data_IF_257992531004
#
_entry.id   IF_257992531004
#
_cell.length_a   1.000
_cell.length_b   1.000
_cell.length_c   1.000
_cell.angle_alpha   90.00
_cell.angle_beta   90.00
_cell.angle_gamma   90.00
#
_symmetry.space_group_name_H-M   'P 1'
#
loop_
_entity.id
_entity.type
_entity.pdbx_description
1 polymer ?
#
# COMPACT_ATOMS: atom_id res chain seq x y z
N UNK A 1 -46.61 4.31 1.08
CA UNK A 1 -46.25 4.18 -0.36
C UNK A 1 -45.47 5.02 -1.23
N UNK A 2 -44.00 4.82 -1.28
CA UNK A 2 -43.08 3.55 -1.23
C UNK A 2 -41.73 4.19 -0.98
N UNK A 3 -40.84 3.52 -0.15
CA UNK A 3 -39.97 3.71 -0.21
C UNK A 3 -39.13 3.49 -1.36
N UNK A 4 -38.52 4.22 -2.37
CA UNK A 4 -37.74 4.58 -3.70
C UNK A 4 -36.79 3.77 -2.66
N UNK A 5 -36.54 2.27 -3.28
CA UNK A 5 -35.74 1.05 -3.01
C UNK A 5 -34.58 1.99 -3.76
N UNK A 6 -33.94 1.99 -2.70
CA UNK A 6 -32.32 2.36 -3.70
C UNK A 6 -31.83 1.44 -4.42
N UNK A 7 -32.27 1.34 -5.46
CA UNK A 7 -31.75 0.58 -6.83
C UNK A 7 -30.37 1.03 -7.03
N UNK A 8 -29.35 0.09 -6.67
CA UNK A 8 -27.88 0.52 -6.77
C UNK A 8 -27.56 0.83 -8.91
N UNK A 9 -27.28 2.01 -8.34
CA UNK A 9 -27.74 2.17 -9.97
C UNK A 9 -26.41 1.90 -10.79
N UNK A 10 -25.54 1.12 -10.24
CA UNK A 10 -24.16 0.73 -10.68
C UNK A 10 -24.19 -1.04 -10.72
N UNK A 11 -25.23 -1.43 -9.94
CA UNK A 11 -25.45 -3.33 -10.16
C UNK A 11 -24.42 -3.89 -9.71
N UNK A 12 -24.39 -5.15 -10.20
CA UNK A 12 -23.15 -6.18 -9.32
C UNK A 12 -22.14 -5.95 -10.35
N UNK A 13 -22.33 -5.25 -11.81
CA UNK A 13 -20.88 -4.94 -12.27
C UNK A 13 -20.22 -3.67 -11.82
N UNK A 14 -20.74 -3.12 -10.84
CA UNK A 14 -20.25 -1.68 -10.59
C UNK A 14 -19.69 -0.47 -11.59
N UNK A 15 -20.07 -0.72 -12.83
CA UNK A 15 -19.97 0.17 -13.68
C UNK A 15 -21.12 0.80 -13.90
N UNK A 16 -20.56 2.73 -14.08
CA UNK A 16 -21.31 3.48 -14.76
C UNK A 16 -21.39 4.28 -16.05
N UNK A 17 -21.78 4.32 -16.54
CA UNK A 17 -21.44 4.51 -18.17
C UNK A 17 -22.17 6.23 -18.37
N UNK A 18 -21.07 7.19 -18.57
CA UNK A 18 -21.83 8.37 -19.39
C UNK A 18 -22.97 8.65 -20.52
N UNK A 19 -23.22 7.25 -21.32
CA UNK A 19 -23.84 6.88 -22.20
C UNK A 19 -24.01 5.23 -21.85
N UNK A 20 -25.06 4.86 -21.91
CA UNK A 20 -25.52 3.54 -21.84
C UNK A 20 -26.09 2.95 -23.46
N UNK A 21 -26.11 3.87 -24.27
CA UNK A 21 -25.91 3.92 -25.80
C UNK A 21 -25.45 4.40 -26.84
N UNK A 22 -24.47 3.70 -27.46
CA UNK A 22 -23.28 4.19 -27.83
C UNK A 22 -23.45 5.08 -29.69
N UNK A 23 -22.65 5.90 -29.90
CA UNK A 23 -23.34 6.80 -31.21
C UNK A 23 -22.64 6.08 -32.57
N UNK A 24 -23.26 5.66 -33.40
CA UNK A 24 -22.81 4.34 -34.03
C UNK A 24 -21.73 4.54 -34.99
N UNK A 25 -21.74 6.11 -35.68
CA UNK A 25 -20.57 6.73 -36.28
C UNK A 25 -19.65 7.59 -35.40
N UNK A 26 -18.47 7.90 -36.29
CA UNK A 26 -17.33 8.74 -35.39
C UNK A 26 -18.10 10.18 -35.78
N UNK A 27 -19.22 10.51 -36.40
CA UNK A 27 -19.53 11.78 -36.91
C UNK A 27 -20.61 12.20 -35.35
N UNK A 28 -21.56 11.16 -35.03
CA UNK A 28 -22.55 11.18 -34.35
C UNK A 28 -21.44 11.62 -32.76
N UNK A 29 -20.19 10.27 -32.54
CA UNK A 29 -19.61 10.76 -31.44
C UNK A 29 -18.85 11.87 -31.42
N UNK A 30 -18.40 12.51 -32.16
CA UNK A 30 -18.02 13.89 -32.56
C UNK A 30 -19.11 14.98 -31.96
N UNK A 31 -20.45 14.63 -32.26
CA UNK A 31 -20.97 15.77 -31.85
C UNK A 31 -21.95 15.40 -30.37
N UNK A 32 -21.23 14.06 -29.42
CA UNK A 32 -21.80 14.42 -28.37
C UNK A 32 -20.81 14.94 -27.25
N UNK A 33 -21.24 15.92 -26.55
CA UNK A 33 -20.38 16.79 -25.65
C UNK A 33 -19.52 16.08 -24.69
N UNK A 34 -20.53 15.41 -23.84
CA UNK A 34 -20.19 14.63 -22.77
C UNK A 34 -19.15 13.40 -23.63
N UNK A 35 -18.08 12.90 -23.37
CA UNK A 35 -17.54 11.54 -23.88
C UNK A 35 -18.16 10.65 -23.80
N UNK A 36 -17.56 9.59 -24.31
CA UNK A 36 -18.02 7.94 -23.75
C UNK A 36 -16.73 7.79 -22.63
N UNK A 37 -17.10 8.10 -21.54
CA UNK A 37 -16.41 7.34 -20.62
C UNK A 37 -17.48 6.65 -19.24
N UNK A 38 -16.66 5.62 -19.04
CA UNK A 38 -17.14 4.56 -17.88
C UNK A 38 -16.68 5.18 -16.43
N UNK A 39 -17.22 4.89 -15.12
CA UNK A 39 -16.88 5.06 -13.58
C UNK A 39 -16.70 3.33 -13.54
N UNK A 40 -15.70 2.71 -12.92
CA UNK A 40 -15.23 1.49 -12.53
C UNK A 40 -14.86 1.71 -11.19
N UNK A 41 -15.77 0.31 -10.39
CA UNK A 41 -15.35 0.06 -8.99
C UNK A 41 -14.74 -1.36 -9.08
N UNK A 42 -13.73 -1.53 -9.02
CA UNK A 42 -13.17 -3.04 -9.61
C UNK A 42 -13.39 -4.28 -8.45
N UNK A 43 -13.12 -3.43 -7.01
CA UNK A 43 -13.33 -4.35 -6.12
C UNK A 43 -14.27 -4.16 -5.05
N UNK A 44 -15.18 -3.65 -5.86
CA UNK A 44 -16.63 -3.23 -5.26
C UNK A 44 -17.19 -5.08 -4.53
N UNK A 45 -17.33 -4.83 -3.40
CA UNK A 45 -17.87 -5.87 -2.31
C UNK A 45 -19.42 -5.95 -3.18
N UNK A 46 -20.40 -7.35 -3.85
CA UNK A 46 -21.82 -6.97 -3.74
C UNK A 46 -22.00 -9.00 -3.85
N UNK A 47 -23.17 -8.98 -2.90
CA UNK A 47 -23.22 -10.39 -2.57
C UNK A 47 -23.88 -11.54 -3.87
N UNK A 48 -23.73 -10.87 -4.66
CA UNK A 48 -24.41 -11.56 -6.43
C UNK A 48 -23.13 -11.80 -6.57
N UNK A 49 -22.19 -11.53 -6.82
CA UNK A 49 -20.73 -11.92 -7.47
C UNK A 49 -20.11 -13.36 -6.77
N UNK A 50 -20.25 -14.41 -7.73
CA UNK A 50 -19.58 -15.52 -7.10
C UNK A 50 -18.29 -15.09 -7.86
N UNK A 51 -17.33 -16.52 -6.42
CA UNK A 51 -15.76 -16.68 -6.58
C UNK A 51 -16.01 -18.15 -7.15
N UNK A 52 -15.01 -17.95 -8.21
CA UNK A 52 -14.84 -18.81 -8.99
C UNK A 52 -13.25 -19.64 -8.65
N UNK A 53 -13.51 -21.19 -8.09
CA UNK A 53 -12.26 -21.48 -7.47
C UNK A 53 -11.37 -22.15 -8.41
N UNK A 54 -11.16 -21.51 -9.35
CA UNK A 54 -10.40 -21.93 -10.49
C UNK A 54 -9.67 -20.76 -11.80
N UNK A 55 -8.46 -21.00 -12.35
CA UNK A 55 -8.31 -20.08 -13.34
C UNK A 55 -9.31 -19.73 -14.39
N UNK A 56 -9.01 -18.33 -14.89
CA UNK A 56 -10.01 -17.66 -15.87
C UNK A 56 -9.40 -18.69 -17.25
N UNK A 57 -10.68 -19.25 -18.09
CA UNK A 57 -9.97 -19.48 -19.12
C UNK A 57 -9.90 -17.88 -20.36
N UNK A 58 -8.55 -18.51 -20.85
CA UNK A 58 -8.16 -17.44 -21.56
C UNK A 58 -8.35 -17.45 -23.40
N UNK A 59 -8.76 -16.27 -23.93
CA UNK A 59 -8.23 -16.46 -25.98
C UNK A 59 -7.27 -16.38 -26.23
N UNK A 60 -6.87 -17.59 -26.83
CA UNK A 60 -5.47 -18.01 -27.07
C UNK A 60 -5.21 -16.56 -28.22
N UNK A 61 -5.40 -15.72 -28.65
CA UNK A 61 -5.14 -14.74 -29.57
C UNK A 61 -5.67 -13.75 -28.98
N UNK A 62 -6.18 -13.38 -27.78
CA UNK A 62 -6.39 -11.81 -27.80
C UNK A 62 -6.21 -11.49 -26.05
N UNK A 63 -5.82 -12.84 -25.46
CA UNK A 63 -6.35 -13.22 -24.03
C UNK A 63 -7.54 -12.89 -23.22
N UNK A 64 -8.12 -12.22 -24.11
CA UNK A 64 -9.91 -12.01 -22.90
C UNK A 64 -10.29 -13.61 -22.37
N UNK A 65 -10.89 -12.99 -21.38
CA UNK A 65 -11.35 -14.33 -20.18
C UNK A 65 -12.81 -14.58 -21.13
N UNK A 66 -13.03 -15.76 -21.34
CA UNK A 66 -14.27 -16.68 -21.34
C UNK A 66 -15.33 -15.82 -20.09
N UNK A 67 -16.51 -15.44 -20.96
CA UNK A 67 -17.22 -14.73 -20.43
C UNK A 67 -18.86 -15.52 -20.87
N UNK A 68 -20.11 -14.67 -20.51
CA UNK A 68 -21.30 -15.12 -20.63
C UNK A 68 -22.24 -14.28 -21.76
N UNK A 69 -21.06 -13.57 -22.28
CA UNK A 69 -21.84 -12.78 -24.23
C UNK A 69 -20.82 -13.78 -24.78
N UNK A 70 -19.84 -15.23 -24.44
CA UNK A 70 -19.51 -16.02 -25.68
C UNK A 70 -20.14 -16.99 -26.30
N UNK A 71 -19.94 -17.09 -27.80
CA UNK A 71 -21.06 -18.21 -28.16
C UNK A 71 -20.20 -19.68 -28.08
N UNK A 72 -21.15 -20.10 -27.50
CA UNK A 72 -20.56 -22.09 -27.43
C UNK A 72 -21.13 -22.93 -28.40
N UNK A 73 -20.13 -23.86 -28.93
CA UNK A 73 -20.85 -25.08 -29.42
C UNK A 73 -20.45 -26.22 -28.57
N UNK A 74 -21.03 -26.96 -27.92
CA UNK A 74 -21.61 -28.03 -26.93
C UNK A 74 -20.83 -29.12 -27.75
N UNK A 75 -21.37 -29.57 -29.21
CA UNK A 75 -20.76 -30.34 -30.00
C UNK A 75 -19.35 -30.39 -30.05
N UNK A 76 -18.70 -29.61 -30.86
CA UNK A 76 -17.52 -29.27 -31.03
C UNK A 76 -16.70 -28.93 -29.71
N UNK A 77 -16.89 -28.49 -28.72
CA UNK A 77 -16.61 -28.63 -27.36
C UNK A 77 -15.90 -26.87 -27.72
N UNK A 78 -16.47 -25.70 -28.52
CA UNK A 78 -15.32 -24.84 -28.99
C UNK A 78 -16.17 -23.58 -28.30
N UNK A 79 -15.80 -22.24 -27.84
CA UNK A 79 -16.23 -21.61 -27.43
C UNK A 79 -15.37 -19.98 -28.81
N UNK A 80 -16.43 -18.98 -28.97
CA UNK A 80 -15.95 -18.06 -29.82
C UNK A 80 -15.78 -16.64 -28.86
N UNK A 81 -14.36 -16.15 -28.86
CA UNK A 81 -14.57 -14.96 -28.04
C UNK A 81 -15.36 -13.93 -28.45
N UNK A 82 -15.74 -12.98 -28.03
CA UNK A 82 -16.94 -11.79 -28.49
C UNK A 82 -15.92 -10.80 -28.78
N UNK A 83 -14.41 -10.76 -28.71
CA UNK A 83 -13.87 -8.94 -28.63
C UNK A 83 -12.96 -9.69 -30.16
N UNK A 84 -12.71 -11.26 -30.69
CA UNK A 84 -11.97 -11.10 -31.49
C UNK A 84 -12.11 -12.25 -32.44
N UNK A 85 -13.40 -12.49 -32.25
CA UNK A 85 -14.20 -13.86 -32.86
C UNK A 85 -13.61 -15.62 -33.11
N UNK A 86 -11.97 -15.01 -32.26
CA UNK A 86 -11.48 -16.82 -32.49
C UNK A 86 -12.32 -17.68 -31.99
N UNK A 87 -12.08 -18.76 -32.56
CA UNK A 87 -12.67 -20.24 -32.04
C UNK A 87 -11.79 -20.84 -30.85
N UNK A 88 -11.75 -21.19 -29.76
CA UNK A 88 -10.96 -22.11 -29.17
C UNK A 88 -11.72 -23.47 -28.47
N UNK A 89 -10.59 -24.11 -28.63
CA UNK A 89 -11.21 -25.59 -27.73
C UNK A 89 -10.87 -25.27 -26.40
N UNK A 90 -12.33 -25.89 -25.49
CA UNK A 90 -12.21 -26.11 -24.27
C UNK A 90 -11.16 -27.18 -24.15
N UNK A 91 -10.26 -26.86 -22.92
CA UNK A 91 -9.61 -27.71 -21.93
C UNK A 91 -10.41 -28.79 -21.05
N UNK A 92 -9.80 -30.29 -20.80
CA UNK A 92 -9.93 -31.37 -20.76
C UNK A 92 -11.25 -31.29 -19.47
N UNK A 93 -10.51 -30.79 -18.71
CA UNK A 93 -11.31 -30.11 -17.71
C UNK A 93 -13.04 -29.51 -18.15
N UNK A 94 -13.19 -28.93 -18.81
CA UNK A 94 -14.51 -28.85 -19.71
C UNK A 94 -15.63 -29.65 -20.70
N UNK A 95 -14.38 -30.72 -20.53
CA UNK A 95 -15.11 -31.88 -21.20
C UNK A 95 -16.57 -32.53 -21.10
N UNK A 96 -16.86 -32.29 -20.40
CA UNK A 96 -18.06 -32.50 -19.61
C UNK A 96 -19.57 -31.41 -19.69
N UNK A 97 -19.34 -29.84 -20.51
CA UNK A 97 -20.02 -29.26 -20.74
C UNK A 97 -20.81 -29.01 -21.45
N UNK A 98 -22.49 -28.85 -21.32
CA UNK A 98 -23.64 -28.99 -22.04
C UNK A 98 -24.56 -27.80 -21.99
N UNK A 99 -25.56 -27.60 -22.27
CA UNK A 99 -26.57 -26.79 -22.48
C UNK A 99 -27.38 -26.70 -20.87
N UNK A 100 -26.94 -27.57 -19.80
CA UNK A 100 -27.76 -27.94 -18.63
C UNK A 100 -26.18 -27.69 -17.59
N UNK A 101 -24.96 -27.96 -18.11
CA UNK A 101 -23.78 -28.12 -17.43
C UNK A 101 -22.82 -26.72 -17.69
N UNK A 102 -22.79 -25.77 -17.69
CA UNK A 102 -22.53 -24.66 -17.75
C UNK A 102 -21.10 -24.52 -16.92
N UNK A 103 -19.92 -24.00 -16.75
CA UNK A 103 -19.16 -23.18 -15.90
C UNK A 103 -19.79 -22.02 -15.48
N UNK A 104 -18.97 -21.22 -14.46
CA UNK A 104 -19.65 -20.69 -13.88
C UNK A 104 -19.79 -18.68 -14.68
N UNK A 105 -18.16 -18.95 -15.59
CA UNK A 105 -18.58 -17.82 -16.17
C UNK A 105 -19.40 -17.64 -17.53
N UNK A 106 -20.00 -18.78 -17.60
CA UNK A 106 -21.00 -18.69 -18.86
C UNK A 106 -22.76 -18.59 -18.64
N UNK A 107 -22.81 -18.61 -16.83
CA UNK A 107 -24.01 -17.91 -16.58
C UNK A 107 -24.47 -16.55 -17.15
N UNK A 108 -25.54 -16.54 -17.99
CA UNK A 108 -26.25 -15.17 -18.13
C UNK A 108 -25.54 -14.23 -17.31
N UNK A 109 -26.42 -14.52 -15.68
CA UNK A 109 -26.33 -13.57 -15.11
C UNK A 109 -25.41 -12.89 -14.12
N UNK A 110 -23.70 -13.71 -14.67
CA UNK A 110 -22.45 -13.85 -14.61
C UNK A 110 -21.48 -12.92 -14.88
N UNK A 111 -22.40 -12.08 -15.60
CA UNK A 111 -21.46 -10.75 -15.70
C UNK A 111 -20.03 -10.34 -15.26
N UNK A 112 -20.10 -10.14 -13.96
CA UNK A 112 -19.00 -10.11 -12.88
C UNK A 112 -18.82 -11.15 -12.05
N UNK A 113 -17.75 -11.64 -12.35
CA UNK A 113 -17.09 -12.69 -11.05
C UNK A 113 -15.72 -12.41 -10.64
N UNK A 114 -15.56 -13.45 -9.68
CA UNK A 114 -14.12 -13.12 -8.94
C UNK A 114 -13.14 -14.90 -9.05
N UNK A 115 -12.05 -15.22 -9.39
CA UNK A 115 -11.43 -15.92 -9.47
C UNK A 115 -10.53 -16.10 -8.44
N UNK A 116 -10.30 -17.27 -7.59
CA UNK A 116 -9.61 -17.45 -6.64
C UNK A 116 -8.13 -18.61 -7.26
N UNK A 117 -7.41 -17.67 -8.31
CA UNK A 117 -6.17 -18.79 -8.56
C UNK A 117 -5.69 -19.89 -7.49
N UNK A 118 -5.56 -21.03 -8.08
CA UNK A 118 -4.97 -22.28 -7.85
C UNK A 118 -3.53 -21.94 -6.99
N UNK A 119 -2.73 -21.75 -6.04
CA UNK A 119 -1.39 -21.37 -5.99
C UNK A 119 -0.34 -22.43 -6.12
N UNK A 120 0.90 -22.04 -6.69
CA UNK A 120 1.64 -22.95 -7.23
C UNK A 120 2.13 -23.95 -6.33
N UNK A 121 1.94 -23.46 -4.88
CA UNK A 121 2.40 -24.18 -4.08
C UNK A 121 1.83 -25.27 -3.51
N UNK A 122 0.44 -25.32 -3.95
CA UNK A 122 -0.77 -26.67 -3.72
C UNK A 122 -0.34 -27.47 -4.95
N UNK A 123 0.32 -27.30 -5.52
CA UNK A 123 0.90 -29.09 -6.91
C UNK A 123 1.93 -29.87 -6.40
N UNK A 124 2.94 -28.83 -4.74
CA UNK A 124 3.52 -30.06 -4.47
C UNK A 124 3.33 -30.25 -3.60
N UNK A 125 2.29 -30.05 -2.71
CA UNK A 125 1.91 -30.71 -1.15
C UNK A 125 0.81 -31.66 -1.18
N UNK A 126 0.57 -32.19 -2.45
CA UNK A 126 -0.62 -33.32 -2.53
C UNK A 126 0.16 -34.84 -2.26
N UNK A 127 1.38 -34.85 -1.85
CA UNK A 127 2.26 -35.88 -1.23
C UNK A 127 2.94 -36.14 -0.09
N UNK A 128 2.54 -35.00 0.51
CA UNK A 128 3.46 -35.11 2.07
C UNK A 128 2.06 -35.17 3.18
N UNK A 129 2.04 -35.68 4.43
CA UNK A 129 0.70 -35.60 5.15
C UNK A 129 1.34 -34.43 6.26
N UNK A 130 0.17 -34.12 6.71
CA UNK A 130 -0.14 -33.09 8.02
C UNK A 130 0.89 -32.68 9.15
N UNK A 131 0.97 -31.26 9.06
CA UNK A 131 1.22 -30.97 10.33
C UNK A 131 1.79 -29.39 10.31
N UNK A 132 1.95 -28.69 8.58
CA UNK A 132 2.22 -27.40 8.89
C UNK A 132 1.24 -26.80 8.55
N UNK A 133 0.64 -25.54 9.10
CA UNK A 133 -0.57 -24.52 7.67
C UNK A 133 -0.36 -24.29 6.78
N UNK A 134 -1.61 -24.34 5.63
CA UNK A 134 -1.07 -23.47 4.76
C UNK A 134 0.09 -22.79 4.26
N UNK A 135 1.53 -22.38 3.11
CA UNK A 135 1.63 -21.73 2.99
C UNK A 135 1.12 -20.39 3.18
N UNK A 136 1.35 -19.12 3.93
CA UNK A 136 0.70 -18.33 3.60
C UNK A 136 0.97 -17.24 2.48
N UNK A 137 -0.53 -16.85 2.19
CA UNK A 137 -0.45 -15.69 1.28
C UNK A 137 0.24 -14.87 1.84
N UNK A 138 0.72 -13.79 0.76
CA UNK A 138 1.67 -13.32 1.37
C UNK A 138 1.62 -12.10 2.24
N UNK A 139 2.31 -12.31 3.26
CA UNK A 139 1.69 -11.20 4.58
C UNK A 139 1.69 -9.68 3.99
N UNK A 140 0.69 -9.24 4.27
CA UNK A 140 0.33 -7.64 4.62
C UNK A 140 1.64 -7.12 5.32
N UNK A 141 2.10 -5.86 4.52
CA UNK A 141 3.27 -5.11 5.40
C UNK A 141 2.74 -3.51 5.64
N UNK A 142 2.87 -3.64 6.90
CA UNK A 142 2.65 -1.95 7.53
C UNK A 142 4.13 -1.30 8.14
N UNK A 143 4.31 -0.47 7.76
CA UNK A 143 5.45 -0.07 8.02
C UNK A 143 4.73 1.83 8.89
N UNK A 144 4.47 2.01 10.01
CA UNK A 144 4.56 3.07 10.51
C UNK A 144 4.92 3.61 10.68
N UNK A 145 4.58 5.21 10.35
CA UNK A 145 5.63 6.68 10.13
C UNK A 145 5.44 7.52 10.86
N UNK A 146 6.03 7.57 12.34
CA UNK A 146 5.15 8.67 13.60
C UNK A 146 6.40 9.90 13.77
N UNK A 147 5.41 10.62 13.29
CA UNK A 147 6.04 12.12 13.73
C UNK A 147 6.15 12.35 15.31
N UNK A 148 7.24 12.88 15.91
CA UNK A 148 7.49 13.29 17.27
C UNK A 148 7.71 14.18 17.73
N UNK A 149 7.65 15.34 16.43
CA UNK A 149 7.41 17.35 16.46
C UNK A 149 5.90 17.77 17.06
N UNK A 150 5.54 17.15 17.71
CA UNK A 150 4.32 17.60 18.07
C UNK A 150 4.28 17.40 19.89
N UNK A 151 3.16 18.20 20.12
CA UNK A 151 3.05 18.30 21.94
C UNK A 151 2.38 16.93 22.39
N UNK A 152 2.91 16.76 23.34
CA UNK A 152 2.85 15.07 24.43
C UNK A 152 1.45 14.50 24.50
N UNK A 153 0.39 15.62 24.48
CA UNK A 153 -0.89 15.25 24.76
C UNK A 153 -1.68 14.32 23.18
N UNK A 154 -1.08 15.24 22.42
CA UNK A 154 -1.12 14.78 20.39
C UNK A 154 -0.60 13.67 20.51
N UNK A 155 1.34 13.33 21.41
CA UNK A 155 1.67 11.99 20.45
C UNK A 155 1.08 10.42 21.61
N UNK A 156 0.46 11.31 22.97
CA UNK A 156 -0.30 10.25 23.48
C UNK A 156 -1.54 9.69 22.77
N UNK A 157 -2.67 10.51 22.22
CA UNK A 157 -3.46 10.16 21.17
C UNK A 157 -3.48 9.38 20.52
N UNK A 158 -2.07 9.63 19.15
CA UNK A 158 -1.67 8.96 18.31
C UNK A 158 -0.96 7.79 18.88
N UNK A 159 0.18 7.25 19.72
CA UNK A 159 0.63 6.55 20.05
C UNK A 159 -0.77 5.52 20.68
N UNK A 160 -1.52 5.77 21.39
CA UNK A 160 -3.15 5.17 21.83
C UNK A 160 -3.80 4.20 21.16
N UNK A 161 -3.55 5.06 19.44
CA UNK A 161 -4.46 4.93 18.09
C UNK A 161 -3.29 3.24 17.58
N UNK A 162 -1.89 3.83 16.99
CA UNK A 162 -1.23 2.95 17.16
C UNK A 162 -1.47 1.88 17.51
N UNK A 163 -1.65 1.49 19.03
CA UNK A 163 -1.35 -0.11 19.90
C UNK A 163 -2.80 -0.45 19.38
N UNK A 164 -3.84 0.21 19.65
CA UNK A 164 -5.19 -0.19 18.40
C UNK A 164 -4.88 -0.59 17.18
N UNK A 165 -4.75 -0.21 16.65
CA UNK A 165 -4.43 -0.98 15.22
C UNK A 165 -3.39 -1.63 15.12
N UNK A 166 -2.16 -2.23 15.33
CA UNK A 166 -1.55 -3.48 15.67
C UNK A 166 -2.32 -4.73 16.23
N UNK A 167 -3.11 -4.28 17.44
CA UNK A 167 -3.90 -5.40 18.06
C UNK A 167 -5.03 -5.50 16.79
N UNK A 168 -5.13 -5.04 15.84
CA UNK A 168 -6.50 -5.41 14.62
C UNK A 168 -5.64 -5.93 13.74
N UNK A 169 -4.14 -6.00 13.83
CA UNK A 169 -3.91 -6.83 12.44
C UNK A 169 -3.87 -8.14 12.51
N UNK A 170 -4.08 -8.65 11.20
CA UNK A 170 -3.75 -9.93 11.48
C UNK A 170 -2.44 -10.63 11.91
N UNK A 171 -2.39 -12.04 12.37
CA UNK A 171 -1.57 -12.29 13.31
C UNK A 171 0.52 -12.52 12.56
N UNK A 172 -0.18 -12.75 11.15
CA UNK A 172 0.92 -13.25 10.09
C UNK A 172 1.22 -11.98 9.48
N UNK A 173 0.81 -10.15 9.20
CA UNK A 173 1.04 -9.13 8.92
C UNK A 173 2.59 -8.88 9.69
N UNK A 174 3.02 -8.22 9.32
CA UNK A 174 4.78 -7.94 9.03
C UNK A 174 4.21 -6.17 9.18
N UNK A 175 4.60 -5.79 10.73
CA UNK A 175 4.93 -4.62 10.89
C UNK A 175 6.18 -3.68 11.53
N UNK A 176 6.27 -2.66 10.82
CA UNK A 176 7.77 -1.73 11.07
C UNK A 176 7.24 -0.68 11.77
N UNK A 177 8.37 -0.01 12.37
CA UNK A 177 8.24 1.57 12.94
C UNK A 177 9.31 2.19 12.69
N UNK A 178 9.11 3.55 12.22
CA UNK A 178 10.10 4.44 11.51
C UNK A 178 9.37 5.76 12.48
N UNK A 179 10.28 6.17 13.49
CA UNK A 179 9.89 6.96 14.01
C UNK A 179 10.66 8.66 13.57
N UNK A 180 9.68 9.56 13.66
CA UNK A 180 10.77 10.86 12.92
C UNK A 180 10.50 12.42 13.84
N UNK A 181 11.56 12.73 13.60
CA UNK A 181 11.72 14.32 13.95
C UNK A 181 12.78 15.16 13.29
N UNK A 182 13.98 15.88 13.71
CA UNK A 182 14.91 16.06 13.52
C UNK A 182 15.45 15.27 12.78
N UNK A 183 15.69 13.93 12.77
CA UNK A 183 15.92 12.72 12.74
C UNK A 183 15.08 11.66 12.36
N UNK A 184 15.30 10.36 10.83
CA UNK A 184 14.52 9.70 10.72
C UNK A 184 15.06 8.38 11.43
N UNK A 185 14.58 7.60 12.46
CA UNK A 185 14.44 6.65 13.61
C UNK A 185 14.00 5.07 12.97
N UNK A 186 14.71 4.17 12.68
CA UNK A 186 14.42 3.28 11.85
C UNK A 186 14.26 1.99 13.22
N UNK A 187 13.28 1.31 13.75
CA UNK A 187 13.71 0.66 15.00
C UNK A 187 13.40 -0.93 14.86
N UNK A 188 14.69 -1.34 15.00
CA UNK A 188 14.57 -2.86 14.79
C UNK A 188 13.93 -3.77 16.00
N UNK A 189 13.04 -4.40 15.44
CA UNK A 189 12.39 -4.88 16.78
C UNK A 189 12.41 -6.53 16.79
N UNK A 190 12.99 -7.20 15.73
CA UNK A 190 14.05 -8.13 16.04
C UNK A 190 14.62 -8.64 17.29
N UNK A 191 15.26 -7.47 18.06
CA UNK A 191 15.99 -8.08 18.84
C UNK A 191 15.15 -7.23 20.52
N UNK A 192 15.02 -8.07 21.24
CA UNK A 192 14.29 -8.43 22.36
C UNK A 192 14.82 -7.81 23.41
N UNK A 193 16.21 -7.79 23.49
CA UNK A 193 17.25 -7.47 24.54
C UNK A 193 17.25 -6.35 24.84
N UNK A 194 16.90 -5.49 23.98
CA UNK A 194 17.78 -4.21 23.77
C UNK A 194 17.15 -3.75 22.61
N UNK A 195 16.42 -1.99 22.67
CA UNK A 195 15.89 -1.20 21.80
C UNK A 195 17.23 -0.67 20.98
N UNK A 196 17.22 -1.01 19.51
CA UNK A 196 18.17 -0.68 18.44
C UNK A 196 17.45 0.16 17.62
N UNK A 197 18.20 1.29 17.25
CA UNK A 197 17.45 2.19 16.59
C UNK A 197 18.18 2.69 15.36
N UNK A 198 18.32 2.60 14.33
CA UNK A 198 19.16 3.33 13.26
C UNK A 198 18.90 4.43 12.77
N UNK A 199 19.83 5.68 13.02
CA UNK A 199 19.89 7.15 12.69
C UNK A 199 19.88 7.39 11.36
N UNK A 200 18.92 7.90 10.80
CA UNK A 200 18.97 9.18 9.38
C UNK A 200 18.99 10.66 9.42
N UNK A 201 20.30 10.95 8.96
CA UNK A 201 20.02 12.93 9.07
C UNK A 201 18.75 13.39 8.44
N UNK A 202 18.41 13.99 8.86
CA UNK A 202 17.01 14.69 8.24
C UNK A 202 17.30 15.59 6.97
N UNK A 203 18.13 16.56 7.15
CA UNK A 203 18.86 17.31 6.37
C UNK A 203 19.52 16.88 5.06
N UNK A 204 19.58 15.24 4.79
CA UNK A 204 20.16 15.21 3.90
C UNK A 204 19.26 13.77 2.71
N UNK A 205 19.11 14.01 1.14
CA UNK A 205 18.26 13.23 0.95
C UNK A 205 19.00 11.82 0.80
N UNK A 206 18.54 10.81 1.05
CA UNK A 206 18.96 9.07 1.31
C UNK A 206 18.31 8.57 0.23
N UNK A 207 19.39 7.69 -0.81
CA UNK A 207 18.92 7.11 -1.83
C UNK A 207 18.02 5.38 -0.97
N UNK A 208 17.69 4.42 -1.95
CA UNK A 208 17.02 2.96 -1.58
C UNK A 208 18.42 2.35 -1.09
N UNK A 209 19.45 2.75 -2.12
CA UNK A 209 20.54 1.86 -2.17
C UNK A 209 21.25 1.99 -0.66
N UNK A 210 21.76 3.32 0.11
CA UNK A 210 21.94 4.23 0.94
C UNK A 210 21.59 3.32 2.34
N UNK A 211 20.06 3.46 2.44
CA UNK A 211 18.98 2.81 3.63
C UNK A 211 19.14 1.12 3.36
N UNK A 212 19.65 0.14 2.48
CA UNK A 212 19.46 -0.83 2.27
C UNK A 212 21.13 -1.23 2.72
N UNK A 213 22.53 -0.04 2.57
CA UNK A 213 23.16 -0.37 2.84
C UNK A 213 23.36 -0.07 4.48
N UNK A 214 22.91 0.89 4.66
CA UNK A 214 23.49 1.44 6.14
C UNK A 214 22.28 0.00 7.12
N UNK A 215 21.50 -0.09 6.45
CA UNK A 215 20.81 -1.49 7.09
C UNK A 215 20.70 -2.83 7.15
N UNK A 216 22.25 -2.70 6.52
CA UNK A 216 22.60 -3.83 6.34
C UNK A 216 22.18 -4.87 4.83
N UNK A 217 21.33 -4.43 4.82
CA UNK A 217 20.24 -5.44 3.63
C UNK A 217 20.32 -5.37 2.55
N UNK A 218 21.49 -4.98 1.96
CA UNK A 218 22.34 -4.76 0.59
C UNK A 218 22.32 -6.47 0.13
N UNK A 219 22.74 -7.32 1.27
CA UNK A 219 22.80 -8.24 0.86
C UNK A 219 21.84 -9.68 0.08
N UNK A 220 20.85 -9.37 -0.25
CA UNK A 220 19.17 -9.68 -0.45
C UNK A 220 19.49 -10.30 -1.93
N UNK A 221 20.13 -8.98 -3.04
CA UNK A 221 19.93 -8.55 -4.55
C UNK A 221 21.08 -9.49 -5.08
N UNK A 222 21.97 -9.84 -4.72
CA UNK A 222 23.66 -10.39 -4.98
C UNK A 222 23.49 -12.07 -5.07
N UNK A 223 22.87 -12.75 -6.36
CA UNK A 223 22.87 -13.96 -6.47
C UNK A 223 23.80 -14.81 -5.39
N UNK A 224 23.25 -16.42 -5.17
CA UNK A 224 24.71 -17.47 -5.35
C UNK A 224 25.67 -16.70 -6.48
N UNK A 225 27.21 -16.64 -6.12
CA UNK A 225 28.13 -16.66 -6.67
C UNK A 225 28.90 -17.77 -5.58
N UNK A 226 28.64 -18.82 -6.12
CA UNK A 226 29.38 -20.09 -6.54
C UNK A 226 31.06 -18.89 -6.98
N UNK A 227 31.88 -18.38 -6.29
CA UNK A 227 33.15 -18.12 -6.02
C UNK A 227 34.26 -19.05 -5.46
N UNK A 228 34.31 -20.38 -5.77
CA UNK A 228 35.92 -20.64 -5.36
C UNK A 228 37.03 -20.35 -5.39
N UNK A 229 37.69 -19.96 -4.21
CA UNK A 229 38.66 -19.51 -4.29
C UNK A 229 39.52 -19.35 -3.16
N UNK A 230 41.10 -20.20 -2.79
CA UNK A 230 41.37 -21.04 -2.00
C UNK A 230 41.41 -20.69 -0.66
N UNK A 231 41.88 -21.89 -0.37
CA UNK A 231 42.98 -21.59 0.82
C UNK A 231 44.00 -20.64 0.93
N UNK A 232 44.15 -19.47 2.09
CA UNK A 232 45.41 -19.04 2.17
C UNK A 232 45.23 -18.55 3.49
N UNK A 233 46.21 -18.58 4.56
CA UNK A 233 46.39 -17.91 6.03
C UNK A 233 46.35 -16.59 6.09
N UNK A 234 45.63 -16.96 7.59
CA UNK A 234 46.37 -15.88 8.33
C UNK A 234 45.17 -13.91 8.89
N UNK A 235 45.01 -14.15 9.85
CA UNK A 235 44.86 -13.14 11.11
C UNK A 235 43.94 -12.38 11.28
N UNK A 236 42.72 -12.25 11.96
CA UNK A 236 42.27 -11.24 13.24
C UNK A 236 41.20 -10.34 12.65
N UNK A 237 40.09 -10.42 12.62
CA UNK A 237 39.06 -9.68 12.56
C UNK A 237 38.10 -10.35 13.06
N UNK A 238 37.59 -9.48 14.26
CA UNK A 238 35.89 -10.18 14.54
C UNK A 238 35.03 -9.69 13.44
N UNK A 239 34.82 -10.71 12.61
CA UNK A 239 33.56 -11.05 11.70
C UNK A 239 32.37 -10.67 12.37
N UNK A 240 31.70 -9.71 12.63
CA UNK A 240 30.16 -9.59 13.87
C UNK A 240 29.26 -10.38 12.88
N UNK A 241 29.16 -11.41 12.88
CA UNK A 241 28.40 -12.22 12.17
C UNK A 241 26.72 -12.05 12.93
N UNK A 242 26.31 -11.12 12.44
CA UNK A 242 24.83 -11.18 13.10
C UNK A 242 24.30 -12.10 12.54
N UNK A 243 23.08 -12.45 13.51
CA UNK A 243 22.35 -13.66 13.74
C UNK A 243 20.69 -13.27 13.37
N UNK A 244 20.29 -13.52 11.53
CA UNK A 244 19.65 -12.01 11.20
C UNK A 244 19.87 -11.35 10.35
N UNK A 245 20.83 -11.25 9.24
CA UNK A 245 20.80 -10.16 8.27
C UNK A 245 20.04 -10.04 7.56
N UNK A 246 18.72 -9.99 7.26
CA UNK A 246 17.76 -10.25 6.77
C UNK A 246 16.26 -8.83 7.13
N UNK A 247 15.61 -8.27 6.49
CA UNK A 247 14.29 -7.84 6.74
C UNK A 247 13.56 -8.15 7.54
N UNK A 248 13.59 -9.22 8.16
CA UNK A 248 12.58 -10.06 9.02
C UNK A 248 13.20 -9.03 10.97
N UNK A 249 13.97 -8.54 10.89
CA UNK A 249 14.31 -8.08 11.99
C UNK A 249 14.10 -6.48 12.16
N UNK A 250 13.58 -5.91 11.07
CA UNK A 250 13.04 -4.72 11.03
C UNK A 250 11.66 -4.78 10.80
N UNK A 251 10.76 -6.07 10.14
CA UNK A 251 9.55 -6.41 9.87
C UNK A 251 8.91 -7.50 10.52
N UNK A 252 8.58 -7.62 11.75
CA UNK A 252 8.36 -8.65 12.44
C UNK A 252 6.38 -9.08 12.26
N UNK A 253 5.78 -10.55 12.18
CA UNK A 253 4.52 -10.61 12.32
C UNK A 253 3.87 -10.00 13.77
N UNK A 254 3.00 -9.29 13.56
CA UNK A 254 1.93 -8.35 14.39
C UNK A 254 2.04 -9.65 15.88
N UNK A 255 1.76 -10.52 15.50
CA UNK A 255 1.76 -11.57 16.63
C UNK A 255 2.86 -11.93 17.39
N UNK A 256 3.98 -11.78 17.02
CA UNK A 256 5.42 -12.02 17.33
C UNK A 256 5.62 -10.03 17.84
N UNK A 257 5.74 -9.04 17.67
CA UNK A 257 5.79 -7.95 17.75
C UNK A 257 5.10 -6.54 18.96
N UNK A 258 3.83 -7.07 19.17
CA UNK A 258 2.89 -6.53 19.77
C UNK A 258 3.46 -5.98 20.95
N UNK A 259 3.81 -6.94 22.12
CA UNK A 259 4.54 -6.27 23.16
C UNK A 259 5.43 -5.72 22.89
N UNK A 260 6.54 -5.73 21.83
CA UNK A 260 8.12 -4.49 21.83
C UNK A 260 7.33 -3.40 21.28
N UNK A 261 6.48 -3.41 20.56
CA UNK A 261 6.15 -2.10 19.59
C UNK A 261 5.41 -0.89 21.28
N UNK A 262 4.73 -2.25 21.72
CA UNK A 262 3.92 -1.85 22.66
C UNK A 262 4.59 -0.97 23.90
N UNK A 263 5.83 -1.21 24.37
CA UNK A 263 6.77 -0.62 25.31
C UNK A 263 7.22 0.12 24.43
N UNK A 264 8.07 0.12 23.56
CA UNK A 264 8.53 1.33 22.76
C UNK A 264 7.61 2.60 22.26
N UNK A 265 6.57 2.15 22.43
CA UNK A 265 5.48 3.17 21.86
C UNK A 265 5.46 4.10 23.36
N UNK A 266 5.18 3.33 24.84
CA UNK A 266 5.33 3.58 25.84
C UNK A 266 6.96 4.26 26.49
N UNK A 267 7.79 4.56 25.68
CA UNK A 267 8.80 4.79 25.90
C UNK A 267 9.06 6.00 24.97
N UNK A 268 8.52 6.16 23.87
CA UNK A 268 8.87 7.18 22.78
C UNK A 268 8.33 8.48 23.54
N UNK A 269 9.19 9.36 22.98
CA UNK A 269 9.31 10.89 23.97
C UNK A 269 9.05 11.61 22.36
N UNK A 270 8.50 12.84 22.16
CA UNK A 270 8.64 14.26 21.70
C UNK A 270 9.92 14.26 21.30
N UNK A 271 10.46 15.35 20.22
CA UNK A 271 11.54 15.34 19.36
C UNK A 271 12.14 16.53 20.50
N UNK A 272 13.04 15.72 21.14
CA UNK A 272 14.03 16.35 22.39
C UNK A 272 15.34 18.07 22.08
N UNK A 273 14.92 17.64 20.18
CA UNK A 273 15.47 19.23 19.77
C UNK A 273 15.20 19.90 20.32
N UNK A 274 16.32 21.06 20.54
CA UNK A 274 15.59 22.54 21.16
C UNK A 274 14.73 23.64 19.80
N UNK A 275 13.89 23.93 19.98
CA UNK A 275 13.19 25.09 18.98
C UNK A 275 13.24 26.05 19.70
N UNK A 276 13.80 26.71 18.56
CA UNK A 276 14.25 28.18 19.59
C UNK A 276 12.62 29.24 19.19
N UNK A 277 12.39 30.33 20.41
CA UNK A 277 11.46 31.01 19.64
C UNK A 277 11.22 31.95 18.36
N UNK A 278 10.10 31.38 17.69
CA UNK A 278 9.71 31.96 16.61
C UNK A 278 10.28 31.43 15.62
N UNK A 279 10.00 30.56 16.31
CA UNK A 279 11.00 29.01 14.93
C UNK A 279 9.69 27.50 15.33
N UNK A 280 9.51 26.92 14.05
CA UNK A 280 8.82 25.71 13.79
C UNK A 280 9.79 24.42 14.44
N UNK A 281 9.59 23.54 14.93
CA UNK A 281 10.51 21.97 15.26
C UNK A 281 10.60 21.75 13.62
N UNK A 282 11.88 21.21 13.97
CA UNK A 282 12.81 20.53 12.85
C UNK A 282 12.37 19.34 12.36
N UNK A 283 11.65 19.53 11.39
CA UNK A 283 11.03 18.13 10.99
C UNK A 283 11.38 17.38 9.59
N UNK A 284 11.58 16.37 9.37
CA UNK A 284 12.70 15.88 8.19
C UNK A 284 11.38 14.41 7.80
N UNK A 285 10.26 14.44 7.26
CA UNK A 285 9.02 13.73 6.99
C UNK A 285 9.78 13.23 5.46
N UNK A 286 10.32 14.15 4.54
CA UNK A 286 10.28 13.43 3.30
C UNK A 286 11.40 12.49 3.38
N UNK A 287 12.14 12.90 4.27
CA UNK A 287 13.51 11.76 4.71
C UNK A 287 12.85 10.60 5.47
N UNK A 288 12.27 10.75 6.32
CA UNK A 288 11.45 9.60 7.21
C UNK A 288 10.55 9.17 6.04
N UNK A 289 10.20 9.07 5.20
CA UNK A 289 9.37 8.45 3.84
C UNK A 289 10.39 7.93 2.76
N UNK A 290 11.72 8.40 2.72
CA UNK A 290 12.54 8.34 2.11
C UNK A 290 12.56 6.79 2.46
N UNK A 291 13.16 6.73 3.45
CA UNK A 291 13.63 5.88 4.69
C UNK A 291 12.48 4.48 4.91
N UNK A 292 11.39 4.72 5.22
CA UNK A 292 10.33 4.03 4.85
C UNK A 292 10.43 3.36 3.88
N UNK A 293 10.30 3.55 2.54
CA UNK A 293 10.20 2.97 1.29
C UNK A 293 11.88 2.29 0.76
N UNK A 294 13.00 2.82 1.35
CA UNK A 294 13.87 2.38 1.34
C UNK A 294 14.07 1.13 2.22
N UNK A 295 13.61 0.85 3.28
CA UNK A 295 13.31 -0.34 4.19
C UNK A 295 12.36 -1.17 3.49
N UNK A 296 11.71 -0.88 2.60
CA UNK A 296 9.90 -1.64 1.98
C UNK A 296 11.24 -2.03 0.63
N UNK A 297 11.78 -1.72 0.05
CA UNK A 297 12.67 -1.53 -1.03
C UNK A 297 13.36 -3.09 -1.06
N UNK A 298 13.45 -3.85 0.32
CA UNK A 298 14.28 -4.86 0.43
C UNK A 298 12.99 -6.12 0.50
N UNK A 299 11.77 -6.18 0.53
CA UNK A 299 10.40 -7.14 0.49
C UNK A 299 10.95 -7.69 -0.98
N UNK A 300 10.32 -8.39 -1.03
CA UNK A 300 10.44 -9.68 -2.00
C UNK A 300 9.34 -8.88 -3.44
N UNK A 301 9.46 -8.68 -3.92
CA UNK A 301 8.77 -8.09 -5.45
C UNK A 301 7.34 -8.75 -5.61
N UNK A 302 6.21 -7.83 -5.38
CA UNK A 302 4.93 -8.22 -5.47
C UNK A 302 4.36 -8.05 -3.90
N UNK A 303 5.22 -7.94 -3.23
CA UNK A 303 5.01 -8.19 -1.98
C UNK A 303 4.32 -6.45 -1.40
N UNK A 304 2.76 -6.55 -1.18
CA UNK A 304 1.97 -5.89 -0.81
C UNK A 304 2.44 -4.97 0.28
N UNK A 305 2.57 -3.31 0.31
CA UNK A 305 2.86 -3.06 1.63
C UNK A 305 2.15 -1.61 1.71
N UNK A 306 2.16 -1.24 3.27
CA UNK A 306 1.66 -0.11 3.40
C UNK A 306 2.71 0.73 4.35
N UNK A 307 3.13 2.22 4.03
CA UNK A 307 3.24 2.98 4.60
C UNK A 307 2.44 3.86 5.12
N UNK A 308 2.20 3.60 6.91
CA UNK A 308 1.03 4.27 7.00
C UNK A 308 1.78 5.96 8.00
N UNK A 309 1.83 6.62 7.79
CA UNK A 309 2.46 7.80 7.59
C UNK A 309 1.61 8.92 8.71
N UNK A 310 2.03 9.14 9.89
CA UNK A 310 0.99 9.87 11.24
C UNK A 310 1.82 11.14 10.90
N UNK A 311 1.11 12.12 10.40
CA UNK A 311 2.05 13.50 10.29
C UNK A 311 1.38 15.04 11.35
N UNK A 312 2.21 15.39 12.66
CA UNK A 312 1.72 16.06 13.07
C UNK A 312 1.76 17.96 12.48
N UNK A 313 2.00 18.18 11.28
CA UNK A 313 2.74 19.33 10.77
C UNK A 313 3.44 19.17 9.50
N UNK A 314 4.00 20.39 8.94
CA UNK A 314 4.64 21.00 7.99
C UNK A 314 6.10 20.14 7.84
N UNK A 315 6.43 19.50 6.91
CA UNK A 315 7.84 19.29 6.76
C UNK A 315 8.66 20.57 6.73
N UNK A 316 9.66 20.67 7.76
CA UNK A 316 10.08 21.93 7.27
C UNK A 316 11.91 21.67 7.31
N UNK A 317 12.50 20.06 6.87
CA UNK A 317 13.71 20.29 7.13
C UNK A 317 14.21 19.30 6.46
N UNK A 318 15.10 19.00 4.97
CA UNK A 318 15.73 18.00 4.32
C UNK A 318 14.77 17.89 3.13
N UNK A 319 14.79 17.16 2.27
CA UNK A 319 14.07 16.97 1.15
C UNK A 319 12.31 16.76 1.10
N UNK A 320 11.68 17.69 0.29
CA UNK A 320 10.14 17.55 0.88
C UNK A 320 9.83 19.11 1.75
N UNK A 321 10.81 19.48 1.94
CA UNK A 321 10.38 21.05 2.67
C UNK A 321 9.41 21.25 2.08
N UNK A 322 8.03 21.78 2.88
CA UNK A 322 7.08 22.67 2.92
C UNK A 322 7.07 24.28 2.83
N UNK A 323 8.11 24.22 4.16
CA UNK A 323 7.91 25.83 4.80
C UNK A 323 9.44 26.17 5.53
N UNK A 324 9.98 27.36 5.46
CA UNK A 324 10.86 27.60 6.68
C UNK A 324 10.72 26.93 7.77
N UNK A 325 11.64 27.00 8.87
CA UNK A 325 11.35 26.68 10.51
C UNK A 325 10.73 28.48 10.55
N UNK A 326 10.68 29.60 9.94
CA UNK A 326 10.35 30.85 10.68
C UNK A 326 9.18 30.78 11.00
N UNK A 327 8.38 31.27 11.85
CA UNK A 327 7.30 31.01 12.45
C UNK A 327 6.33 32.88 11.26
N UNK A 328 6.74 33.66 11.31
CA UNK A 328 6.67 34.87 10.65
C UNK A 328 6.80 34.22 9.35
N UNK A 329 7.54 33.44 8.35
CA UNK A 329 7.05 32.66 6.74
C UNK A 329 5.51 31.97 6.81
N UNK A 330 4.23 32.76 6.89
CA UNK A 330 3.17 31.94 6.68
C UNK A 330 3.26 30.91 5.89
N UNK A 331 2.73 29.94 5.94
CA UNK A 331 2.22 28.56 5.00
C UNK A 331 1.24 29.04 3.94
N UNK A 332 1.98 28.73 2.25
CA UNK A 332 1.51 29.41 1.47
C UNK A 332 -0.09 28.97 1.40
N UNK A 333 -0.44 29.80 0.41
CA UNK A 333 -1.87 29.73 0.11
C UNK A 333 -2.35 29.49 -1.48
N UNK A 334 -3.49 29.51 -1.54
CA UNK A 334 -3.97 29.31 -2.98
C UNK A 334 -3.21 30.20 -3.88
N UNK A 335 -3.80 31.43 -3.36
CA UNK A 335 -3.26 32.88 -3.65
C UNK A 335 -1.72 33.14 -4.08
N UNK A 336 -1.09 32.48 -3.36
CA UNK A 336 0.46 32.45 -3.31
C UNK A 336 1.13 31.43 -4.57
N UNK A 337 -0.15 30.16 -4.62
CA UNK A 337 0.31 29.39 -5.95
C UNK A 337 -0.13 29.67 -6.90
N UNK A 338 -0.98 30.50 -6.78
CA UNK A 338 -1.38 31.29 -8.04
C UNK A 338 -0.80 32.11 -8.99
N UNK A 339 -0.23 33.08 -7.49
CA UNK A 339 1.03 34.60 -8.07
C UNK A 339 2.47 33.84 -8.21
N UNK A 340 2.41 32.38 -8.49
CA UNK A 340 3.92 31.82 -8.12
C UNK A 340 4.99 32.08 -6.87
N UNK A 341 4.41 32.76 -6.11
CA UNK A 341 5.16 32.90 -4.68
C UNK A 341 5.16 32.25 -3.57
N UNK A 342 5.21 30.84 -4.08
CA UNK A 342 5.46 29.95 -3.35
C UNK A 342 6.41 29.26 -3.43
N UNK A 343 7.70 29.40 -2.78
CA UNK A 343 9.21 29.10 -3.12
C UNK A 343 9.58 27.75 -2.61
N UNK A 344 8.98 27.12 -1.80
CA UNK A 344 8.98 25.71 -1.35
C UNK A 344 8.41 24.43 -2.23
N UNK A 345 7.29 24.95 -3.28
CA UNK A 345 6.45 24.11 -3.48
C UNK A 345 6.91 22.94 -4.62
N UNK A 346 7.46 23.94 -5.49
CA UNK A 346 7.61 23.26 -7.27
C UNK A 346 9.01 22.43 -6.54
N UNK A 347 9.68 22.19 -6.08
CA UNK A 347 10.92 21.26 -5.33
C UNK A 347 10.66 20.51 -4.36
N UNK A 348 9.59 20.58 -3.66
CA UNK A 348 8.35 19.70 -2.70
C UNK A 348 7.92 18.42 -3.37
N UNK A 349 7.13 19.06 -4.38
CA UNK A 349 6.31 18.24 -5.27
C UNK A 349 7.27 17.30 -6.20
N UNK A 350 8.19 17.82 -6.46
CA UNK A 350 9.34 17.47 -7.86
C UNK A 350 9.68 16.02 -6.52
N UNK A 351 9.97 16.18 -5.62
CA UNK A 351 10.50 15.17 -4.61
C UNK A 351 9.54 13.94 -4.11
N UNK A 352 8.35 14.68 -3.42
CA UNK A 352 6.98 13.55 -3.89
C UNK A 352 6.51 12.76 -4.71
N UNK A 353 6.93 13.37 -5.71
CA UNK A 353 6.73 12.97 -7.41
C UNK A 353 7.52 11.53 -7.67
N UNK A 354 8.76 11.96 -7.34
CA UNK A 354 9.71 11.01 -7.23
C UNK A 354 9.87 9.46 -6.16
N UNK A 355 9.35 10.27 -5.39
CA UNK A 355 8.80 9.05 -4.41
C UNK A 355 7.77 7.85 -4.71
N UNK A 356 6.41 8.70 -5.37
CA UNK A 356 5.41 8.04 -6.06
C UNK A 356 5.80 7.28 -7.06
N UNK A 357 6.97 7.45 -7.94
CA UNK A 357 7.86 6.59 -8.73
C UNK A 357 8.13 5.22 -8.30
N UNK A 358 8.84 5.42 -7.12
CA UNK A 358 9.59 4.48 -6.55
C UNK A 358 8.58 3.33 -5.68
N UNK A 359 7.47 4.06 -5.00
CA UNK A 359 6.42 3.03 -4.33
C UNK A 359 5.85 2.43 -5.40
N UNK A 360 5.13 2.94 -6.65
CA UNK A 360 4.60 2.41 -7.34
C UNK A 360 5.01 1.68 -8.20
N UNK A 361 6.54 1.38 -8.38
CA UNK A 361 7.14 0.41 -8.95
C UNK A 361 7.58 -0.65 -8.41
N UNK A 362 7.39 -0.54 -6.30
CA UNK A 362 7.81 -1.53 -5.73
C UNK A 362 6.35 -2.31 -5.15
N UNK A 363 5.19 -1.80 -5.61
CA UNK A 363 3.98 -2.46 -5.35
C UNK A 363 3.69 -2.07 -4.31
N UNK A 364 3.75 -0.45 -3.64
CA UNK A 364 3.50 -0.08 -2.30
C UNK A 364 2.67 1.27 -1.88
N UNK A 365 1.96 1.29 -0.86
CA UNK A 365 1.47 2.38 -0.74
C UNK A 365 1.67 3.32 -0.03
N UNK A 366 1.19 4.60 0.14
CA UNK A 366 1.60 5.89 0.95
C UNK A 366 -0.15 6.32 1.44
N UNK A 367 -0.32 5.98 2.98
CA UNK A 367 -1.48 6.33 3.81
C UNK A 367 -0.88 7.81 4.50
N UNK A 368 -1.29 8.59 4.25
CA UNK A 368 -1.64 10.19 5.04
C UNK A 368 -2.56 10.48 5.94
N UNK A 369 -2.08 10.03 7.33
CA UNK A 369 -2.91 11.06 8.33
C UNK A 369 -2.12 12.06 9.21
N UNK A 370 -3.05 12.87 8.87
CA UNK A 370 -2.25 14.70 9.29
C UNK A 370 -3.33 14.90 10.21
N UNK A 371 -2.62 15.52 11.17
CA UNK A 371 -3.88 15.77 12.38
C UNK A 371 -2.80 17.22 13.04
N UNK A 372 -3.44 18.87 12.76
CA UNK A 372 -2.64 19.70 12.95
C UNK A 372 -3.35 21.08 13.11
N UNK A 373 -3.11 22.04 13.66
CA UNK A 373 -3.77 23.49 13.37
C UNK A 373 -3.80 24.01 12.06
N UNK A 374 -2.63 24.03 11.82
CA UNK A 374 -1.90 24.08 10.56
C UNK A 374 -1.73 23.40 9.87
N UNK A 375 -1.62 23.75 8.25
CA UNK A 375 -1.03 23.19 7.03
C UNK A 375 -0.23 22.24 7.20
N UNK A 376 -0.06 20.98 6.51
CA UNK A 376 1.04 19.67 6.84
C UNK A 376 1.79 19.56 5.52
N UNK A 377 1.24 20.29 4.33
CA UNK A 377 1.81 20.09 2.96
C UNK A 377 1.09 19.05 2.39
N UNK A 378 -0.22 18.31 2.58
CA UNK A 378 -1.21 17.43 1.53
C UNK A 378 -0.70 18.55 0.29
N UNK A 379 -0.80 19.25 -0.09
CA UNK A 379 -0.73 19.49 -1.90
C UNK A 379 0.53 19.18 -2.29
N UNK A 380 1.34 19.53 -1.67
CA UNK A 380 2.70 18.83 -2.28
C UNK A 380 3.13 17.16 -2.45
N UNK A 381 2.47 16.55 -1.49
CA UNK A 381 2.57 15.43 -0.90
C UNK A 381 1.20 14.19 -1.95
N UNK A 382 0.76 15.06 -2.04
CA UNK A 382 -0.93 14.11 -3.19
C UNK A 382 -0.67 13.81 -4.24
N UNK A 383 0.44 13.68 -5.08
CA UNK A 383 0.85 12.91 -6.03
C UNK A 383 1.60 11.44 -5.62
N UNK A 384 1.98 11.52 -4.40
CA UNK A 384 2.69 10.09 -4.00
C UNK A 384 1.15 9.39 -3.21
N UNK A 385 0.77 9.77 -2.50
CA UNK A 385 -0.86 9.10 -1.99
C UNK A 385 -1.97 9.08 -3.33
N UNK A 386 -1.91 9.98 -3.88
CA UNK A 386 -2.60 9.68 -5.31
C UNK A 386 -2.65 8.23 -6.56
N UNK A 387 -1.09 8.52 -6.64
CA UNK A 387 -0.12 7.75 -7.32
C UNK A 387 -0.42 6.10 -6.96
N UNK A 388 -0.40 5.78 -5.52
CA UNK A 388 0.05 4.80 -4.90
C UNK A 388 -1.37 4.47 -4.50
N UNK A 389 -2.72 4.71 -4.69
CA UNK A 389 -3.67 4.58 -3.78
C UNK A 389 -4.34 4.59 -2.57
N UNK A 390 -3.50 5.12 -1.85
CA UNK A 390 -3.30 5.39 -0.17
C UNK A 390 -4.69 6.47 0.54
N UNK A 391 -4.50 6.64 1.43
CA UNK A 391 -5.98 7.09 1.73
C UNK A 391 -4.85 8.77 2.42
N UNK A 392 -5.71 9.55 2.67
CA UNK A 392 -5.48 10.79 3.03
C UNK A 392 -6.66 11.13 4.35
N UNK A 393 -6.12 11.37 5.47
CA UNK A 393 -7.07 11.89 6.62
C UNK A 393 -6.58 13.38 7.23
N UNK A 394 -7.31 14.31 7.31
CA UNK A 394 -7.04 14.94 7.61
C UNK A 394 -7.90 15.57 8.87
N UNK A 395 -7.27 16.00 10.11
CA UNK A 395 -7.60 16.25 11.34
C UNK A 395 -7.29 17.60 12.18
N UNK A 396 -7.50 18.08 12.84
CA UNK A 396 -7.17 18.78 13.58
C UNK A 396 -6.11 18.24 15.03
N UNK A 397 -6.66 17.32 15.37
CA UNK A 397 -6.04 16.87 16.55
C UNK A 397 -6.32 15.12 16.08
N UNK A 398 -5.12 14.83 16.81
CA UNK A 398 -5.09 13.04 16.77
C UNK A 398 -6.44 12.73 18.10
N UNK A 399 -6.75 13.06 18.82
CA UNK A 399 -7.85 13.28 19.62
C UNK A 399 -8.81 13.32 19.31
N UNK A 400 -9.52 13.77 18.21
CA UNK A 400 -10.58 13.93 17.59
C UNK A 400 -11.40 12.40 17.27
N UNK A 401 -12.75 12.73 16.95
CA UNK A 401 -12.95 11.68 16.45
C UNK A 401 -12.88 11.28 15.06
N UNK A 402 -13.08 12.22 13.97
CA UNK A 402 -12.70 12.28 12.79
C UNK A 402 -11.16 11.64 12.34
N UNK A 403 -10.24 11.73 13.32
CA UNK A 403 -9.22 11.08 13.29
C UNK A 403 -9.13 9.25 13.74
N UNK A 404 -9.71 9.33 14.94
CA UNK A 404 -9.75 8.14 15.67
C UNK A 404 -10.40 7.00 15.25
N UNK A 405 -11.74 7.49 14.42
CA UNK A 405 -12.67 6.72 13.78
C UNK A 405 -11.99 6.06 12.49
N UNK A 406 -11.52 7.08 11.70
CA UNK A 406 -11.22 6.87 9.81
C UNK A 406 -10.03 5.93 10.22
N UNK A 407 -8.85 6.20 11.48
CA UNK A 407 -7.75 5.32 11.77
C UNK A 407 -8.33 3.99 11.53
N UNK A 408 -9.47 3.69 12.89
CA UNK A 408 -9.99 2.93 13.39
C UNK A 408 -10.59 1.20 12.17
N UNK A 409 -11.16 2.51 11.06
CA UNK A 409 -12.21 1.65 10.44
C UNK A 409 -11.62 0.84 8.98
N UNK A 410 -10.22 1.62 9.21
CA UNK A 410 -8.73 1.28 7.96
C UNK A 410 -8.43 -0.24 8.64
N UNK A 411 -8.46 -0.17 10.15
CA UNK A 411 -7.91 -1.81 10.50
C UNK A 411 -8.67 -2.53 10.85
N UNK A 412 -10.13 -2.46 10.65
CA UNK A 412 -11.51 -2.96 11.14
C UNK A 412 -12.22 -3.83 10.41
N UNK A 413 -12.54 -5.12 10.76
CA UNK A 413 -12.69 -6.35 9.72
C UNK A 413 -14.38 -5.98 10.19
N UNK A 414 -15.09 -6.52 8.93
CA UNK A 414 -16.67 -6.58 9.07
C UNK A 414 -17.53 -5.10 7.91
N UNK A 415 -18.71 -5.00 8.89
CA UNK A 415 -19.01 -4.56 7.18
C UNK A 415 -18.85 -2.97 7.27
N UNK A 416 -18.17 -2.42 8.60
CA UNK A 416 -17.54 -1.10 8.50
C UNK A 416 -16.24 -1.00 8.35
N UNK A 417 -15.94 -2.29 7.45
CA UNK A 417 -14.18 -2.17 7.12
C UNK A 417 -14.20 -1.57 5.75
N UNK A 418 -13.10 -1.01 5.71
CA UNK A 418 -12.50 -0.32 4.34
C UNK A 418 -12.12 -1.19 3.13
N UNK A 419 -11.79 -2.07 4.01
CA UNK A 419 -11.27 -3.79 3.26
C UNK A 419 -10.08 -3.57 2.40
N UNK A 420 -9.11 -2.81 3.51
CA UNK A 420 -7.80 -2.29 2.54
C UNK A 420 -6.89 -3.07 3.43
N UNK A 421 -6.74 -3.94 4.51
CA UNK A 421 -5.75 -4.83 5.58
C UNK A 421 -5.92 -6.04 4.96
N UNK A 422 -7.05 -6.63 5.24
CA UNK A 422 -7.47 -8.19 5.00
C UNK A 422 -7.78 -9.11 4.17
N UNK A 423 -7.36 -8.41 2.81
CA UNK A 423 -7.81 -9.08 1.60
C UNK A 423 -6.93 -9.79 0.64
#
# INVERSE_FOLDING_TARGET
MSEMANIDPEGMDGVRMTWNVWPRTKVEASKCVIPLAATIAPIRPHPDIPTLPYAPLRCKTCAAALNSFARVDFTAKIWICPFCFQRNHFPQQYSMISETNLPGELYPQYTTVQYTLPHPSQQHYQHQQQQQPPPSDSSPVFVFVLDTCMIEEELDFVKSALKRAIGMLPDNALVGLVSFGTQAQVHELGFSELSKVYVFRGDKEISKEQVLEQLGLSGGVAGRRTAAVPVGYQKGGIQNVFPNGGIARFLLPASECEYTINTLLDELQTDQWPVPPGNRASRCTGVALSVAAGLLGACLPGTGARIVALVGGPCTEGPGTIISKDLSDPVRSHKDLDKDAAPYFKKAVKFYDNLAKQLVNQGHVLDLFASALDQVGVAEMKVAVERTGGLVVLAESFGHSVFKDSFKRVFEDGEQSLGLCFK
#
